data_IF_871168451808
#
_entry.id   IF_871168451808
#
_cell.length_a   1.000
_cell.length_b   1.000
_cell.length_c   1.000
_cell.angle_alpha   90.00
_cell.angle_beta   90.00
_cell.angle_gamma   90.00
#
_symmetry.space_group_name_H-M   'P 1'
#
loop_
_entity.id
_entity.type
_entity.pdbx_description
1 polymer ?
#
# COMPACT_ATOMS: atom_id res chain seq x y z
N UNK A 1 -16.43 -64.56 74.61
CA UNK A 1 -17.28 -63.84 73.56
C UNK A 1 -16.55 -62.38 73.84
N UNK A 2 -15.37 -62.05 73.82
CA UNK A 2 -14.59 -60.73 74.16
C UNK A 2 -13.21 -60.39 73.60
N UNK A 3 -12.95 -61.75 72.62
CA UNK A 3 -11.43 -61.82 71.88
C UNK A 3 -11.93 -60.49 70.90
N UNK A 4 -12.96 -61.24 70.17
CA UNK A 4 -13.41 -61.10 68.65
C UNK A 4 -13.77 -59.38 68.51
N UNK A 5 -14.19 -58.98 69.62
CA UNK A 5 -14.63 -57.34 69.64
C UNK A 5 -13.54 -56.92 70.12
N UNK A 6 -12.41 -56.97 70.68
CA UNK A 6 -11.47 -56.69 70.77
C UNK A 6 -10.37 -56.00 69.73
N UNK A 7 -9.80 -57.49 68.82
CA UNK A 7 -9.44 -57.42 67.88
C UNK A 7 -10.18 -56.58 66.32
N UNK A 8 -11.69 -56.79 66.53
CA UNK A 8 -12.25 -56.25 65.47
C UNK A 8 -12.33 -54.17 65.90
N UNK A 9 -12.20 -53.92 67.20
CA UNK A 9 -11.62 -52.64 67.71
C UNK A 9 -10.15 -52.29 67.00
N UNK A 10 -9.19 -52.74 67.69
CA UNK A 10 -8.12 -52.57 67.02
C UNK A 10 -8.02 -52.86 65.61
N UNK A 11 -8.57 -53.71 64.59
CA UNK A 11 -8.73 -53.32 63.03
C UNK A 11 -8.93 -52.03 62.25
N UNK A 12 -10.09 -51.41 63.33
CA UNK A 12 -11.03 -50.24 63.21
C UNK A 12 -10.21 -49.14 63.33
N UNK A 13 -9.49 -49.20 64.43
CA UNK A 13 -8.61 -48.08 64.95
C UNK A 13 -7.56 -48.17 64.03
N UNK A 14 -6.88 -48.92 63.41
CA UNK A 14 -5.50 -49.18 62.43
C UNK A 14 -6.52 -48.38 61.19
N UNK A 15 -7.40 -48.96 60.64
CA UNK A 15 -7.87 -48.08 59.04
C UNK A 15 -8.25 -46.67 59.30
N UNK A 16 -8.28 -45.95 60.18
CA UNK A 16 -8.51 -44.53 60.73
C UNK A 16 -7.11 -43.59 60.78
N UNK A 17 -6.58 -43.80 60.40
CA UNK A 17 -4.76 -43.66 60.79
C UNK A 17 -4.20 -44.01 59.39
N UNK A 18 -4.90 -44.58 58.23
CA UNK A 18 -4.26 -45.12 57.12
C UNK A 18 -4.97 -43.76 56.40
N UNK A 19 -5.79 -43.00 56.43
CA UNK A 19 -6.09 -42.36 55.70
C UNK A 19 -6.43 -40.52 56.23
N UNK A 20 -4.69 -40.10 56.58
CA UNK A 20 -4.10 -39.04 57.05
C UNK A 20 -2.63 -38.72 56.15
N UNK A 21 -2.34 -39.69 55.29
CA UNK A 21 -1.39 -39.71 55.07
C UNK A 21 -1.15 -39.50 53.27
N UNK A 22 -1.96 -38.89 53.12
CA UNK A 22 -2.50 -38.33 51.71
C UNK A 22 -2.64 -36.36 51.57
N UNK A 23 -2.22 -35.67 51.74
CA UNK A 23 -2.79 -34.65 51.18
C UNK A 23 -1.49 -33.39 51.43
N UNK A 24 0.13 -33.34 51.08
CA UNK A 24 0.69 -32.16 50.77
C UNK A 24 1.06 -32.43 49.43
N UNK A 25 0.53 -31.52 48.41
CA UNK A 25 0.75 -31.35 46.99
C UNK A 25 1.14 -30.55 47.45
N UNK A 26 2.84 -30.70 46.81
CA UNK A 26 3.85 -29.77 47.13
C UNK A 26 3.38 -28.61 46.28
N UNK A 27 3.85 -27.26 46.92
CA UNK A 27 3.41 -25.50 46.13
C UNK A 27 3.55 -26.22 44.33
N UNK A 28 3.07 -26.00 43.76
CA UNK A 28 3.71 -25.84 42.84
C UNK A 28 4.95 -24.86 42.09
N UNK A 29 5.87 -25.71 41.14
CA UNK A 29 6.61 -24.84 41.48
C UNK A 29 6.59 -23.27 40.39
N UNK A 30 7.55 -22.38 40.64
CA UNK A 30 7.40 -21.19 39.70
C UNK A 30 7.10 -21.01 38.43
N UNK A 31 6.43 -20.68 38.19
CA UNK A 31 6.29 -20.55 36.78
C UNK A 31 7.53 -20.40 36.01
N UNK A 32 7.72 -20.78 35.16
CA UNK A 32 9.26 -20.80 34.03
C UNK A 32 9.12 -19.15 33.67
N UNK A 33 10.55 -18.54 33.40
CA UNK A 33 10.56 -17.59 33.03
C UNK A 33 9.78 -17.38 31.44
N UNK A 34 9.98 -16.50 31.53
CA UNK A 34 9.23 -15.65 29.82
C UNK A 34 9.94 -16.15 29.10
N UNK A 35 9.68 -16.57 28.06
CA UNK A 35 10.37 -16.92 26.69
C UNK A 35 10.96 -15.84 26.63
N UNK A 36 12.29 -15.69 25.69
CA UNK A 36 13.10 -14.70 24.94
C UNK A 36 12.38 -14.41 24.20
N UNK A 37 12.33 -13.00 24.18
CA UNK A 37 11.90 -12.10 23.12
C UNK A 37 12.79 -12.72 21.42
N UNK A 38 11.98 -12.95 20.52
CA UNK A 38 12.44 -13.37 19.54
C UNK A 38 13.48 -12.46 18.97
N UNK A 39 14.28 -13.11 17.91
CA UNK A 39 14.99 -11.81 17.63
C UNK A 39 14.33 -10.90 16.30
N UNK A 40 15.07 -9.84 16.23
CA UNK A 40 14.59 -8.97 15.34
C UNK A 40 14.88 -9.20 14.09
N UNK A 41 13.81 -9.81 13.05
CA UNK A 41 13.80 -9.65 11.41
C UNK A 41 14.99 -9.02 11.04
N UNK A 42 15.62 -9.83 10.31
CA UNK A 42 16.94 -8.98 9.38
C UNK A 42 16.22 -7.87 8.41
N UNK A 43 17.01 -6.65 8.34
CA UNK A 43 17.03 -5.70 7.31
C UNK A 43 16.64 -6.39 6.37
N UNK A 44 15.56 -6.30 5.97
CA UNK A 44 15.13 -6.36 4.31
C UNK A 44 16.12 -5.77 3.31
N UNK A 45 16.33 -6.42 2.27
CA UNK A 45 17.25 -6.18 1.44
C UNK A 45 17.48 -4.59 0.47
N UNK A 46 18.39 -3.94 0.50
CA UNK A 46 18.31 -2.62 0.05
C UNK A 46 17.50 -2.34 -1.47
N UNK A 47 16.69 -1.57 -1.22
CA UNK A 47 15.72 -1.18 -1.99
C UNK A 47 16.58 -0.78 -3.41
N UNK A 48 16.28 -1.44 -4.75
CA UNK A 48 17.16 -0.97 -5.70
C UNK A 48 16.81 0.52 -5.99
N UNK A 49 18.47 1.11 -6.01
CA UNK A 49 18.45 2.64 -6.28
C UNK A 49 17.54 3.62 -7.66
N UNK A 50 16.61 3.12 -8.12
CA UNK A 50 16.37 3.18 -9.55
C UNK A 50 14.97 3.83 -8.82
N UNK A 51 15.19 5.21 -9.34
CA UNK A 51 13.29 5.80 -9.52
C UNK A 51 13.41 6.08 -11.14
N UNK A 52 12.57 5.43 -11.72
CA UNK A 52 12.07 5.86 -12.93
C UNK A 52 10.99 6.43 -13.42
N UNK A 53 11.34 8.07 -14.23
CA UNK A 53 10.20 8.77 -14.45
C UNK A 53 10.55 9.10 -15.97
N UNK A 54 9.03 9.37 -16.38
CA UNK A 54 9.12 9.99 -18.03
C UNK A 54 9.84 11.19 -17.93
N UNK A 55 9.71 11.44 -19.01
CA UNK A 55 9.63 13.20 -19.37
C UNK A 55 8.65 13.35 -19.47
N UNK A 56 8.08 15.09 -19.74
CA UNK A 56 6.41 15.21 -19.67
C UNK A 56 5.98 14.86 -21.46
N UNK A 57 4.90 14.24 -21.31
CA UNK A 57 4.76 13.48 -22.10
C UNK A 57 3.12 13.89 -22.86
N UNK A 58 3.00 14.13 -24.20
CA UNK A 58 1.53 14.72 -24.67
C UNK A 58 1.07 13.60 -24.75
N UNK A 59 -0.75 13.97 -24.59
CA UNK A 59 -1.28 12.51 -24.52
C UNK A 59 -2.84 12.92 -24.89
N UNK A 60 -3.41 12.28 -25.80
CA UNK A 60 -4.51 12.55 -26.60
C UNK A 60 -5.55 11.49 -25.83
N UNK A 61 -7.24 11.94 -25.75
CA UNK A 61 -7.66 11.11 -25.43
C UNK A 61 -8.60 10.94 -26.28
N UNK A 62 -8.95 9.70 -26.44
CA UNK A 62 -10.17 9.34 -27.34
C UNK A 62 -11.47 9.26 -26.19
N UNK A 63 -12.93 9.85 -26.73
CA UNK A 63 -14.32 9.71 -26.18
C UNK A 63 -14.39 8.19 -26.46
N UNK A 64 -14.70 7.95 -24.78
CA UNK A 64 -15.68 6.86 -24.49
C UNK A 64 -17.07 6.51 -24.26
N UNK A 65 -17.57 5.72 -25.18
CA UNK A 65 -18.85 6.14 -26.02
C UNK A 65 -19.61 4.72 -25.96
N UNK A 66 -21.17 5.28 -25.86
CA UNK A 66 -21.72 3.94 -25.30
C UNK A 66 -23.24 4.51 -26.85
N UNK A 67 -23.07 3.47 -27.44
CA UNK A 67 -24.49 3.14 -28.36
C UNK A 67 -25.64 2.63 -27.90
N UNK A 68 -26.45 3.71 -27.79
CA UNK A 68 -28.19 3.90 -27.40
C UNK A 68 -29.40 3.31 -28.58
N UNK A 69 -30.49 2.52 -27.84
CA UNK A 69 -30.96 2.64 -28.97
C UNK A 69 -31.90 3.32 -29.49
N UNK A 70 -32.10 2.87 -31.45
CA UNK A 70 -32.11 4.35 -32.04
C UNK A 70 -31.34 4.65 -32.64
N UNK A 71 -29.89 4.46 -32.62
CA UNK A 71 -28.48 4.90 -33.24
C UNK A 71 -27.86 5.81 -32.42
N UNK A 72 -28.46 6.69 -31.53
CA UNK A 72 -27.60 7.37 -30.80
C UNK A 72 -26.08 7.45 -29.86
N UNK A 73 -25.50 7.96 -30.19
CA UNK A 73 -24.60 7.53 -29.71
C UNK A 73 -24.19 8.78 -28.63
N UNK A 74 -23.71 8.52 -27.27
CA UNK A 74 -23.71 9.06 -26.24
C UNK A 74 -21.78 8.77 -25.92
N UNK A 75 -21.49 10.31 -25.11
CA UNK A 75 -19.90 10.08 -24.63
C UNK A 75 -20.55 10.09 -23.05
N UNK A 76 -19.80 9.22 -22.33
CA UNK A 76 -20.09 8.75 -20.94
C UNK A 76 -18.81 9.57 -20.18
N UNK A 77 -17.58 9.64 -21.32
CA UNK A 77 -16.30 9.82 -20.77
C UNK A 77 -14.95 9.95 -21.22
N UNK A 78 -14.07 10.06 -21.15
CA UNK A 78 -12.77 10.20 -21.75
C UNK A 78 -11.81 9.08 -21.08
N UNK A 79 -11.27 8.76 -22.19
CA UNK A 79 -9.76 7.90 -21.77
C UNK A 79 -8.38 8.22 -22.73
N UNK A 80 -7.60 7.49 -22.35
CA UNK A 80 -5.90 7.28 -22.95
C UNK A 80 -5.12 6.58 -22.39
N UNK A 81 -4.03 5.98 -22.95
CA UNK A 81 -3.06 5.09 -22.58
C UNK A 81 -1.74 5.61 -22.69
N UNK A 82 -0.99 5.42 -21.48
CA UNK A 82 0.25 6.03 -21.69
C UNK A 82 1.19 4.71 -21.92
N UNK A 83 2.29 4.21 -22.52
CA UNK A 83 3.01 3.34 -22.30
C UNK A 83 3.94 3.80 -21.48
N UNK A 84 3.78 2.70 -20.04
CA UNK A 84 5.18 2.68 -19.71
C UNK A 84 6.15 1.17 -19.12
N UNK A 85 6.77 0.81 -20.71
CA UNK A 85 7.94 -0.15 -20.26
C UNK A 85 8.34 -1.31 -19.13
N UNK A 86 8.67 0.24 -18.31
CA UNK A 86 9.41 0.06 -16.77
C UNK A 86 8.34 -1.02 -15.90
N UNK A 87 6.95 -0.67 -16.09
CA UNK A 87 6.32 -0.80 -15.51
C UNK A 87 5.53 -2.74 -15.22
N UNK A 88 6.85 -3.42 -14.52
CA UNK A 88 6.88 -4.35 -14.35
C UNK A 88 5.40 -5.35 -13.81
N UNK A 89 5.15 -6.59 -14.15
CA UNK A 89 4.73 -7.35 -13.11
C UNK A 89 5.39 -7.40 -11.44
N UNK A 90 6.19 -7.21 -11.52
CA UNK A 90 6.89 -7.06 -10.04
C UNK A 90 6.96 -5.31 -9.37
N UNK A 91 6.96 -4.74 -10.12
CA UNK A 91 6.67 -3.19 -10.11
C UNK A 91 5.52 -3.03 -9.54
N UNK A 92 4.42 -3.41 -10.24
CA UNK A 92 2.55 -3.51 -9.85
C UNK A 92 2.42 -3.81 -8.64
N UNK A 93 3.40 -4.57 -7.69
CA UNK A 93 3.09 -5.30 -6.52
C UNK A 93 3.84 -4.81 -5.78
N UNK A 94 5.09 -4.21 -5.91
CA UNK A 94 6.36 -3.74 -5.11
C UNK A 94 6.40 -2.09 -4.86
N UNK A 95 6.48 -1.52 -6.42
CA UNK A 95 6.37 -0.52 -5.97
C UNK A 95 5.38 0.66 -6.00
N UNK A 96 6.03 1.98 -5.63
CA UNK A 96 5.04 3.28 -5.87
C UNK A 96 4.96 4.11 -7.15
N UNK A 97 3.60 3.67 -7.80
CA UNK A 97 3.75 4.31 -9.08
C UNK A 97 2.91 5.71 -9.07
N UNK A 98 2.96 6.65 -9.69
CA UNK A 98 2.77 8.09 -9.31
C UNK A 98 2.51 8.51 -11.06
N UNK A 99 1.66 9.23 -11.18
CA UNK A 99 0.88 10.00 -12.04
C UNK A 99 0.47 11.78 -11.94
N UNK A 100 1.64 12.15 -12.65
CA UNK A 100 1.60 13.94 -12.31
C UNK A 100 1.07 14.43 -13.55
N UNK A 101 0.41 15.56 -13.54
CA UNK A 101 -0.53 16.26 -14.59
C UNK A 101 -0.25 17.76 -14.59
N UNK A 102 0.47 18.36 -15.46
CA UNK A 102 0.80 19.89 -15.91
C UNK A 102 -0.31 20.49 -16.25
N UNK A 103 -0.78 21.20 -15.45
CA UNK A 103 -2.28 22.04 -15.43
C UNK A 103 -2.09 23.02 -16.37
N UNK A 104 -0.66 23.82 -16.60
CA UNK A 104 -0.17 24.79 -17.59
C UNK A 104 0.70 24.53 -18.15
N UNK A 105 2.01 25.65 -18.43
CA UNK A 105 2.60 25.36 -19.36
C UNK A 105 4.65 24.99 -18.85
N UNK A 106 5.51 24.62 -19.52
CA UNK A 106 6.72 24.08 -18.63
C UNK A 106 7.06 25.75 -18.46
N UNK A 107 6.73 26.87 -18.97
CA UNK A 107 7.56 28.02 -18.18
C UNK A 107 6.96 28.53 -16.73
N UNK A 108 5.77 28.35 -16.68
CA UNK A 108 5.02 28.25 -15.30
C UNK A 108 4.44 27.15 -14.94
N UNK A 109 4.73 25.68 -14.51
CA UNK A 109 4.27 25.14 -14.22
C UNK A 109 2.90 25.12 -13.72
N UNK A 110 1.99 24.14 -13.25
CA UNK A 110 1.57 24.05 -12.28
C UNK A 110 0.83 22.50 -11.89
N UNK A 111 1.34 21.94 -11.26
CA UNK A 111 1.72 20.61 -11.18
C UNK A 111 0.58 19.57 -9.90
N UNK A 112 -0.14 18.74 -10.66
CA UNK A 112 -1.24 18.00 -9.50
C UNK A 112 -0.92 16.54 -10.08
N UNK A 113 -0.95 15.89 -8.50
CA UNK A 113 -1.32 14.34 -8.51
C UNK A 113 -2.51 13.67 -9.15
N UNK A 114 -2.30 12.65 -9.57
CA UNK A 114 -3.53 11.64 -9.48
C UNK A 114 -3.76 10.98 -9.10
N UNK A 115 -5.24 10.54 -8.24
CA UNK A 115 -6.49 11.27 -9.03
C UNK A 115 -6.53 12.52 -8.52
N UNK A 116 -6.78 14.10 -9.79
CA UNK A 116 -7.07 14.64 -9.67
C UNK A 116 -8.67 15.41 -10.11
N UNK A 117 -9.18 15.62 -8.87
CA UNK A 117 -10.64 16.35 -8.52
C UNK A 117 -10.45 17.81 -8.55
N UNK A 118 -11.48 18.54 -8.95
CA UNK A 118 -11.44 20.09 -9.02
C UNK A 118 -13.00 20.06 -8.59
N UNK A 119 -13.28 21.42 -7.53
CA UNK A 119 -14.98 21.86 -7.09
C UNK A 119 -15.32 22.15 -8.35
N UNK A 120 -15.01 22.21 -9.66
CA UNK A 120 -15.90 22.63 -11.01
C UNK A 120 -16.38 21.35 -11.24
N UNK A 121 -16.04 19.86 -10.81
CA UNK A 121 -16.11 18.35 -10.79
C UNK A 121 -15.84 17.55 -11.89
N UNK A 122 -14.15 18.28 -12.49
CA UNK A 122 -13.49 17.83 -13.26
C UNK A 122 -12.74 16.72 -12.49
N UNK A 123 -12.67 15.60 -13.08
CA UNK A 123 -12.17 14.47 -12.34
C UNK A 123 -11.11 13.46 -13.47
N UNK A 124 -10.12 13.34 -12.77
CA UNK A 124 -8.98 12.27 -14.18
C UNK A 124 -8.51 11.50 -13.30
N UNK A 125 -8.30 10.38 -13.25
CA UNK A 125 -7.92 9.15 -13.11
C UNK A 125 -7.51 8.12 -13.21
N UNK A 126 -6.26 7.61 -13.21
CA UNK A 126 -5.64 6.53 -13.92
C UNK A 126 -5.65 5.02 -12.87
N UNK A 127 -4.99 4.13 -13.68
CA UNK A 127 -5.37 2.83 -13.55
C UNK A 127 -3.74 2.05 -14.17
N UNK A 128 -3.18 1.70 -13.36
CA UNK A 128 -1.71 0.83 -13.92
C UNK A 128 -1.96 -0.49 -13.92
N UNK A 129 -1.38 -0.84 -15.13
CA UNK A 129 -1.09 -2.20 -15.71
C UNK A 129 0.44 -2.65 -15.59
N UNK A 130 0.08 -3.74 -16.18
CA UNK A 130 1.88 -4.42 -17.02
C UNK A 130 1.93 -3.61 -17.87
N UNK A 131 3.08 -2.76 -18.19
CA UNK A 131 3.73 -1.84 -19.57
C UNK A 131 2.64 -0.56 -19.59
N UNK A 132 1.64 -0.04 -18.85
CA UNK A 132 1.22 0.56 -19.25
C UNK A 132 0.24 1.18 -18.18
N UNK A 133 -0.33 2.77 -18.71
CA UNK A 133 -0.80 3.47 -17.68
C UNK A 133 -2.11 4.05 -18.33
N UNK A 134 -3.35 3.64 -17.78
CA UNK A 134 -4.85 3.91 -18.03
C UNK A 134 -5.08 5.33 -17.70
N UNK A 135 -5.68 6.42 -18.86
CA UNK A 135 -5.92 7.30 -17.66
C UNK A 135 -7.44 7.49 -18.36
N UNK A 136 -8.40 8.01 -17.13
CA UNK A 136 -10.08 8.16 -17.60
C UNK A 136 -10.49 9.42 -16.48
N UNK A 137 -11.29 10.50 -17.68
CA UNK A 137 -11.38 11.53 -17.26
C UNK A 137 -13.25 11.66 -17.70
N UNK A 138 -13.99 12.63 -16.66
CA UNK A 138 -15.62 12.91 -17.20
C UNK A 138 -15.44 14.35 -18.43
N UNK A 139 -13.94 14.78 -18.57
CA UNK A 139 -13.42 15.90 -19.58
C UNK A 139 -12.28 15.26 -20.91
N UNK A 140 -12.32 15.57 -21.89
CA UNK A 140 -11.40 15.85 -22.90
C UNK A 140 -9.93 16.43 -22.18
N UNK A 141 -9.11 15.88 -20.97
CA UNK A 141 -7.82 15.98 -20.68
C UNK A 141 -6.90 15.80 -21.07
N UNK A 142 -6.57 15.88 -22.58
CA UNK A 142 -5.67 15.49 -23.52
C UNK A 142 -4.65 17.12 -23.67
N UNK A 143 -3.43 16.63 -23.79
CA UNK A 143 -2.69 17.87 -23.95
C UNK A 143 -3.02 18.76 -25.31
N UNK A 144 -3.09 20.01 -25.14
CA UNK A 144 -3.06 21.22 -25.83
C UNK A 144 -2.19 21.85 -26.00
N UNK A 145 -2.45 22.36 -27.11
CA UNK A 145 -1.33 23.42 -27.77
C UNK A 145 -2.11 25.07 -27.88
N UNK A 146 -1.43 25.55 -26.86
CA UNK A 146 -2.17 26.92 -26.58
C UNK A 146 -1.86 27.73 -27.87
N UNK A 147 -2.63 29.63 -28.61
CA UNK A 147 -2.20 29.95 -29.56
C UNK A 147 -1.15 30.59 -29.38
N UNK A 148 0.19 30.73 -28.02
CA UNK A 148 1.76 30.75 -28.43
C UNK A 148 2.42 29.69 -28.77
N UNK A 149 2.03 28.57 -28.68
CA UNK A 149 3.01 27.82 -28.89
C UNK A 149 3.25 26.59 -28.35
N UNK A 150 2.46 27.20 -26.70
CA UNK A 150 3.08 26.48 -25.22
C UNK A 150 2.17 25.34 -25.10
N UNK A 151 2.62 24.27 -24.74
CA UNK A 151 1.64 22.98 -24.32
C UNK A 151 1.08 23.04 -22.74
N UNK A 152 -0.04 22.39 -23.18
CA UNK A 152 -0.44 22.51 -21.84
C UNK A 152 -1.20 21.17 -21.24
N UNK A 153 -1.26 20.35 -20.03
CA UNK A 153 -2.15 19.59 -19.80
C UNK A 153 -1.16 17.95 -20.24
N UNK A 154 -0.18 18.40 -20.27
CA UNK A 154 1.14 17.32 -20.01
C UNK A 154 1.37 16.01 -19.15
N UNK A 155 1.09 15.30 -19.08
CA UNK A 155 1.66 14.22 -17.85
C UNK A 155 2.82 13.37 -17.80
N UNK A 156 3.18 13.19 -16.43
CA UNK A 156 4.60 12.94 -16.08
C UNK A 156 4.18 11.55 -15.11
N UNK A 157 4.77 10.23 -15.44
CA UNK A 157 4.78 9.40 -14.13
C UNK A 157 5.90 8.85 -13.81
N UNK A 158 5.67 8.36 -12.65
CA UNK A 158 7.39 7.77 -11.50
C UNK A 158 6.99 6.54 -11.37
N UNK A 159 7.66 5.53 -11.52
CA UNK A 159 7.96 4.65 -10.45
C UNK A 159 8.80 4.46 -9.53
N UNK A 160 8.42 4.59 -8.33
CA UNK A 160 9.34 4.30 -7.42
C UNK A 160 9.53 3.08 -6.42
N UNK A 161 11.03 2.46 -7.01
CA UNK A 161 10.94 1.02 -6.41
C UNK A 161 10.30 0.76 -4.83
N UNK A 162 9.63 -0.42 -4.31
CA UNK A 162 9.39 -0.75 -3.35
C UNK A 162 10.74 -1.19 -2.42
N UNK A 163 10.72 -0.70 -1.00
CA UNK A 163 12.12 -0.74 -0.13
C UNK A 163 11.97 -0.56 1.08
N UNK A 164 12.62 -1.42 2.40
CA UNK A 164 13.13 -0.84 3.46
C UNK A 164 13.73 0.78 3.95
N UNK A 165 14.48 0.65 2.32
CA UNK A 165 15.43 2.44 2.88
C UNK A 165 14.49 3.70 2.28
N UNK A 166 13.12 3.26 1.57
CA UNK A 166 12.30 4.39 1.07
C UNK A 166 11.41 4.60 2.20
N UNK A 167 10.98 3.39 2.87
CA UNK A 167 10.26 3.73 4.46
C UNK A 167 10.49 4.65 5.71
N UNK A 168 11.97 4.46 5.94
CA UNK A 168 13.23 5.11 6.77
C UNK A 168 13.20 6.08 6.21
N UNK A 169 13.79 6.70 4.97
CA UNK A 169 14.25 8.12 4.46
C UNK A 169 13.02 8.84 4.17
N UNK A 170 11.46 9.04 4.16
CA UNK A 170 10.62 9.28 3.49
C UNK A 170 9.66 9.80 4.77
N UNK A 171 9.76 9.58 5.88
CA UNK A 171 9.12 9.70 7.36
C UNK A 171 9.05 11.41 7.04
N UNK A 172 9.26 11.95 6.18
CA UNK A 172 9.06 13.78 6.63
C UNK A 172 8.73 14.60 5.09
N UNK A 173 8.58 13.29 4.03
CA UNK A 173 8.70 13.66 2.61
C UNK A 173 7.14 13.77 2.29
N UNK A 174 6.42 15.21 2.22
CA UNK A 174 5.12 15.15 1.35
C UNK A 174 4.92 14.61 -0.31
N UNK A 175 4.93 12.94 -0.10
CA UNK A 175 4.93 12.61 -1.20
C UNK A 175 3.48 12.84 -2.39
N UNK A 176 2.64 13.93 -1.76
CA UNK A 176 1.59 14.60 -2.65
C UNK A 176 2.49 16.17 -3.32
N UNK A 177 3.33 16.34 -2.68
CA UNK A 177 3.88 17.32 -3.49
C UNK A 177 5.04 16.73 -4.21
N UNK A 178 4.86 17.54 -5.46
CA UNK A 178 6.12 17.09 -6.98
C UNK A 178 7.13 17.91 -6.82
N UNK A 179 6.86 18.85 -6.11
CA UNK A 179 8.34 19.66 -5.92
C UNK A 179 9.03 19.18 -4.51
N UNK A 180 8.32 18.93 -3.57
CA UNK A 180 9.06 18.57 -2.86
C UNK A 180 9.84 16.92 -3.20
N UNK A 181 9.36 16.31 -3.71
CA UNK A 181 9.31 14.97 -4.27
C UNK A 181 10.31 15.05 -5.38
N UNK A 182 10.36 16.16 -6.38
CA UNK A 182 11.21 15.90 -7.24
C UNK A 182 12.91 16.49 -6.68
N UNK A 183 12.20 17.12 -5.53
CA UNK A 183 14.05 17.61 -5.10
C UNK A 183 14.52 16.60 -4.02
N UNK A 184 13.68 15.65 -3.19
CA UNK A 184 14.43 14.45 -2.72
C UNK A 184 14.87 13.72 -3.90
N UNK A 185 14.50 13.32 -4.97
CA UNK A 185 14.63 12.47 -5.74
C UNK A 185 15.59 12.70 -6.78
N UNK A 186 16.20 14.35 -7.07
CA UNK A 186 17.04 14.63 -7.62
C UNK A 186 17.19 14.96 -9.36
N UNK A 187 15.13 15.03 -9.26
CA UNK A 187 14.59 14.84 -10.64
C UNK A 187 14.99 16.06 -11.34
N UNK A 188 15.52 15.77 -12.81
CA UNK A 188 15.71 16.88 -13.56
C UNK A 188 14.48 17.29 -14.47
N UNK A 189 14.04 18.42 -14.95
CA UNK A 189 13.25 18.69 -15.83
C UNK A 189 13.57 18.29 -17.80
#
# INVERSE_FOLDING_TARGET
>A
MKLSQFSMLILLTAAIFLVNACSKDGSAGPAGAPGGKGDKGDPGAPGTTGIIYSNWLDVKYEADTVHLAGGRIDTTGYYAVIDAPKLTQEALTSADVRLYINLSDAANPTIALLPYVEESGIVIRFIAYKGKLQLTSNINAGTIIDNRGAKRLQYRYMIAPGGTAARKAGHDINWSDYNVVKAYLGLKD
#
